data_IF_215423784316
#
_entry.id   IF_215423784316
#
_cell.length_a   1.000
_cell.length_b   1.000
_cell.length_c   1.000
_cell.angle_alpha   90.00
_cell.angle_beta   90.00
_cell.angle_gamma   90.00
#
_symmetry.space_group_name_H-M   'P 1'
#
loop_
_entity.id
_entity.type
_entity.pdbx_description
1 polymer ?
#
# COMPACT_ATOMS: atom_id res chain seq x y z
N UNK A 1 -23.07 -6.30 27.84
CA UNK A 1 -21.73 -6.27 28.00
C UNK A 1 -20.91 -5.77 26.60
N UNK A 2 -20.39 -4.99 26.68
CA UNK A 2 -20.09 -4.39 24.80
C UNK A 2 -18.42 -4.60 24.78
N UNK A 3 -18.45 -4.67 23.31
CA UNK A 3 -17.07 -5.51 23.04
C UNK A 3 -16.35 -4.47 22.82
N UNK A 4 -14.45 -5.18 22.96
CA UNK A 4 -13.74 -4.32 23.31
C UNK A 4 -12.68 -3.39 22.15
N UNK A 5 -13.58 -3.86 20.72
CA UNK A 5 -13.34 -2.53 19.94
C UNK A 5 -11.35 -2.57 19.91
N UNK A 6 -11.14 -1.13 19.86
CA UNK A 6 -9.50 -0.38 19.49
C UNK A 6 -8.48 -1.67 20.70
N UNK A 7 -9.35 -1.60 21.77
CA UNK A 7 -8.16 -2.55 23.35
C UNK A 7 -7.77 -3.53 22.79
N UNK A 8 -8.87 -4.18 21.74
CA UNK A 8 -8.51 -5.44 21.35
C UNK A 8 -7.07 -5.85 20.51
N UNK A 9 -6.64 -4.48 19.29
CA UNK A 9 -5.88 -4.50 18.46
C UNK A 9 -4.78 -3.95 19.57
N UNK A 10 -4.64 -3.06 20.40
CA UNK A 10 -3.15 -2.54 21.74
C UNK A 10 -3.22 -4.14 22.08
N UNK A 11 -3.95 -5.00 22.41
CA UNK A 11 -3.35 -6.16 22.98
C UNK A 11 -2.75 -6.89 22.42
N UNK A 12 -2.99 -7.19 20.92
CA UNK A 12 -2.41 -8.10 20.29
C UNK A 12 -0.55 -7.52 20.09
N UNK A 13 -1.34 -5.74 19.85
CA UNK A 13 0.47 -4.78 20.02
C UNK A 13 1.44 -5.25 20.76
N UNK A 14 0.73 -5.69 21.94
CA UNK A 14 1.53 -5.41 23.30
C UNK A 14 1.58 -3.93 23.81
N UNK A 15 0.72 -2.99 23.75
CA UNK A 15 0.36 -1.31 23.84
C UNK A 15 -0.07 -1.05 24.84
N UNK A 16 -0.32 -2.51 25.84
CA UNK A 16 -1.16 -2.25 26.49
C UNK A 16 -0.83 -2.41 27.84
N UNK A 17 -1.07 -1.57 29.27
CA UNK A 17 -0.55 -1.42 30.73
C UNK A 17 -0.81 -3.00 30.85
N UNK A 18 -0.03 -3.55 32.27
CA UNK A 18 -0.20 -4.44 32.97
C UNK A 18 -1.72 -4.76 33.53
N UNK A 19 -2.43 -3.38 33.90
CA UNK A 19 -3.51 -3.86 34.25
C UNK A 19 -4.47 -3.72 33.55
N UNK A 20 -4.59 -2.91 32.22
CA UNK A 20 -5.46 -2.88 31.41
C UNK A 20 -5.57 -3.97 30.62
N UNK A 21 -4.25 -4.91 30.71
CA UNK A 21 -3.86 -6.37 29.66
C UNK A 21 -4.79 -7.28 30.39
N UNK A 22 -5.03 -7.06 32.34
CA UNK A 22 -5.42 -8.07 33.23
C UNK A 22 -6.91 -7.78 33.25
N UNK A 23 -7.70 -7.01 32.75
CA UNK A 23 -9.10 -6.22 32.50
C UNK A 23 -9.76 -7.19 31.29
N UNK A 24 -8.29 -7.10 30.14
CA UNK A 24 -9.07 -7.39 28.57
C UNK A 24 -8.76 -8.92 29.04
N UNK A 25 -8.03 -9.47 29.64
CA UNK A 25 -8.08 -11.26 29.56
C UNK A 25 -8.80 -11.80 30.09
N UNK A 26 -9.75 -10.52 31.36
CA UNK A 26 -10.69 -11.77 32.23
C UNK A 26 -11.90 -11.01 31.34
N UNK A 27 -12.16 -9.95 30.45
CA UNK A 27 -13.09 -10.29 29.56
C UNK A 27 -12.86 -11.52 28.62
N UNK A 28 -11.84 -11.18 27.82
CA UNK A 28 -11.58 -12.81 26.81
C UNK A 28 -11.95 -14.42 27.90
N UNK A 29 -11.88 -14.18 29.34
CA UNK A 29 -12.68 -15.91 29.30
C UNK A 29 -13.89 -15.71 29.29
N UNK A 30 -15.14 -14.66 29.49
CA UNK A 30 -16.56 -14.24 29.23
C UNK A 30 -17.00 -14.56 27.70
N UNK A 31 -16.16 -13.87 26.96
CA UNK A 31 -16.75 -13.55 25.74
C UNK A 31 -16.25 -14.03 24.50
N UNK A 32 -16.91 -14.78 24.20
CA UNK A 32 -16.09 -15.98 22.69
C UNK A 32 -15.76 -15.17 21.57
N UNK A 33 -16.66 -13.58 21.27
CA UNK A 33 -16.69 -13.18 20.22
C UNK A 33 -15.85 -12.26 20.10
N UNK A 34 -15.35 -11.65 21.22
CA UNK A 34 -13.77 -11.21 21.67
C UNK A 34 -12.46 -12.15 20.98
N UNK A 35 -13.08 -12.98 21.42
CA UNK A 35 -11.21 -14.11 21.65
C UNK A 35 -11.42 -14.64 20.09
N UNK A 36 -12.68 -14.66 19.16
CA UNK A 36 -12.60 -15.00 17.98
C UNK A 36 -11.89 -13.48 17.07
N UNK A 37 -11.73 -12.25 17.33
CA UNK A 37 -11.17 -11.33 17.03
C UNK A 37 -10.20 -10.94 16.92
N UNK A 38 -9.46 -11.14 17.95
CA UNK A 38 -7.78 -11.24 18.82
C UNK A 38 -7.70 -12.88 18.01
N UNK A 39 -7.93 -13.35 17.52
CA UNK A 39 -7.24 -14.44 17.08
C UNK A 39 -7.49 -14.05 15.32
N UNK A 40 -8.61 -13.59 14.69
CA UNK A 40 -8.23 -12.24 13.52
C UNK A 40 -7.04 -11.96 13.46
N UNK A 41 -7.14 -10.91 14.78
CA UNK A 41 -6.18 -9.81 14.47
C UNK A 41 -4.60 -10.49 14.54
N UNK A 42 -4.38 -11.38 15.40
CA UNK A 42 -2.98 -12.23 15.38
C UNK A 42 -2.70 -12.83 14.32
N UNK A 43 -3.88 -13.69 13.19
CA UNK A 43 -3.47 -14.01 12.23
C UNK A 43 -2.76 -13.36 11.36
N UNK A 44 -3.71 -11.64 11.20
CA UNK A 44 -3.20 -10.71 10.11
C UNK A 44 -1.68 -10.40 10.71
N UNK A 45 -1.29 -10.00 12.01
CA UNK A 45 -0.07 -10.01 12.62
C UNK A 45 0.74 -10.91 11.96
N UNK A 46 0.07 -11.89 11.76
CA UNK A 46 1.40 -13.39 11.99
C UNK A 46 1.44 -12.86 10.19
N UNK A 47 0.64 -12.57 9.63
CA UNK A 47 1.05 -12.75 7.80
C UNK A 47 1.59 -10.96 7.79
N UNK A 48 1.45 -10.24 8.12
CA UNK A 48 2.42 -9.06 8.04
C UNK A 48 4.27 -9.00 8.58
N UNK A 49 3.65 -9.79 10.04
CA UNK A 49 5.51 -10.62 10.07
C UNK A 49 6.17 -11.19 9.07
N UNK A 50 4.76 -12.44 8.74
CA UNK A 50 5.85 -12.82 7.20
C UNK A 50 6.39 -12.31 6.38
N UNK A 51 5.50 -11.27 5.74
CA UNK A 51 6.25 -10.81 4.81
C UNK A 51 7.29 -9.80 5.51
N UNK A 52 7.54 -9.46 6.06
CA UNK A 52 8.34 -8.69 6.82
C UNK A 52 9.92 -9.48 6.97
N UNK A 53 9.55 -10.47 7.38
CA UNK A 53 10.36 -11.75 7.17
C UNK A 53 10.95 -12.47 6.26
N UNK A 54 10.43 -12.13 4.98
CA UNK A 54 11.39 -12.32 3.66
C UNK A 54 12.73 -11.22 3.98
N UNK A 55 13.52 -11.72 3.91
CA UNK A 55 14.84 -11.01 3.74
C UNK A 55 14.12 -9.76 3.02
N UNK A 56 14.64 -8.53 4.45
CA UNK A 56 14.63 -7.46 3.69
C UNK A 56 16.00 -7.23 2.68
N UNK A 57 15.73 -7.58 1.21
CA UNK A 57 16.37 -7.01 0.20
C UNK A 57 16.99 -5.77 1.04
N UNK A 58 17.53 -5.32 1.64
CA UNK A 58 18.73 -4.66 2.10
C UNK A 58 18.83 -4.17 0.43
N UNK A 59 18.16 -2.52 0.46
CA UNK A 59 17.79 -2.26 -0.62
C UNK A 59 18.96 -2.12 -2.19
N UNK A 60 19.67 -3.28 -1.82
CA UNK A 60 20.83 -3.40 -2.35
C UNK A 60 20.48 -4.54 -3.55
N UNK A 61 19.52 -5.69 -2.61
CA UNK A 61 19.64 -6.93 -3.52
C UNK A 61 18.19 -6.93 -4.78
N UNK A 62 17.24 -5.84 -4.38
CA UNK A 62 16.33 -5.84 -4.95
C UNK A 62 16.21 -4.40 -5.32
N UNK A 63 17.05 -3.45 -5.52
CA UNK A 63 17.68 -2.78 -6.64
C UNK A 63 17.67 -3.10 -7.80
N UNK A 64 17.34 -3.00 -9.43
CA UNK A 64 17.47 -3.01 -10.55
C UNK A 64 18.82 -2.80 -11.06
N UNK A 65 19.26 -4.10 -11.16
CA UNK A 65 21.17 -3.84 -11.47
C UNK A 65 21.17 -2.78 -12.42
N UNK A 66 22.31 -2.04 -11.86
CA UNK A 66 23.18 -0.86 -12.53
C UNK A 66 22.83 -1.02 -14.12
N UNK A 67 23.07 -1.65 -14.44
CA UNK A 67 23.29 -2.04 -15.90
C UNK A 67 21.58 -1.95 -16.66
N UNK A 68 19.86 -2.85 -15.79
CA UNK A 68 19.32 -2.07 -15.83
C UNK A 68 18.23 -0.54 -15.47
N UNK A 69 19.24 0.21 -15.17
CA UNK A 69 18.50 1.53 -14.44
C UNK A 69 19.55 2.17 -15.31
N UNK A 70 20.59 1.85 -16.02
CA UNK A 70 21.32 2.45 -17.37
C UNK A 70 20.29 2.85 -18.73
N UNK A 71 20.09 1.12 -18.84
CA UNK A 71 18.74 1.31 -19.96
C UNK A 71 17.92 1.73 -19.71
N UNK A 72 17.00 1.90 -18.38
CA UNK A 72 15.92 3.08 -17.86
C UNK A 72 16.22 4.13 -18.72
N UNK A 73 17.55 4.51 -18.25
CA UNK A 73 17.89 6.31 -18.08
C UNK A 73 17.84 6.63 -19.84
N UNK A 74 18.49 5.14 -21.09
CA UNK A 74 18.37 5.57 -21.75
C UNK A 74 17.75 5.32 -23.11
N UNK A 75 16.60 5.19 -22.48
CA UNK A 75 14.53 5.21 -22.80
C UNK A 75 14.65 6.35 -23.33
N UNK A 76 14.42 6.83 -24.67
CA UNK A 76 13.98 8.03 -25.49
C UNK A 76 12.61 8.08 -24.38
N UNK A 77 12.40 9.23 -23.80
CA UNK A 77 11.00 9.72 -23.62
C UNK A 77 10.53 9.65 -24.60
N UNK A 78 9.45 8.86 -25.14
CA UNK A 78 8.29 8.30 -26.24
C UNK A 78 7.84 9.95 -26.63
N UNK A 79 8.88 10.48 -27.88
CA UNK A 79 8.09 11.71 -28.46
C UNK A 79 6.41 11.72 -27.98
N UNK A 80 6.52 12.58 -27.07
CA UNK A 80 5.15 13.43 -26.88
C UNK A 80 5.06 14.90 -27.72
N UNK A 81 5.35 14.31 -28.99
CA UNK A 81 4.82 15.68 -29.91
C UNK A 81 3.67 15.20 -30.79
N UNK A 82 2.64 15.79 -30.21
CA UNK A 82 1.24 15.42 -31.03
C UNK A 82 1.23 16.01 -32.58
N UNK A 83 0.96 15.08 -32.89
CA UNK A 83 0.96 15.30 -34.56
C UNK A 83 0.31 16.68 -34.86
N UNK A 84 1.74 17.13 -35.36
CA UNK A 84 0.56 19.00 -36.27
C UNK A 84 -0.40 18.68 -37.37
N UNK A 85 -1.54 19.25 -36.77
CA UNK A 85 -2.69 19.49 -37.60
C UNK A 85 -2.46 19.54 -39.38
N UNK A 86 -2.35 18.82 -40.54
CA UNK A 86 -2.20 18.82 -41.71
C UNK A 86 -2.83 20.25 -42.66
N UNK A 87 -2.25 21.12 -42.64
CA UNK A 87 -3.00 21.88 -44.17
C UNK A 87 -4.18 22.01 -43.38
N UNK A 88 -4.47 22.99 -43.52
CA UNK A 88 -5.83 23.85 -44.23
C UNK A 88 -5.69 24.29 -45.85
N UNK A 89 -6.58 24.07 -46.81
CA UNK A 89 -6.45 25.00 -48.07
C UNK A 89 -7.25 25.90 -47.65
N UNK A 90 -6.24 27.14 -48.01
CA UNK A 90 -6.63 28.27 -48.61
C UNK A 90 -7.80 28.73 -49.40
N UNK A 91 -9.07 28.37 -49.34
CA UNK A 91 -10.16 28.95 -50.34
C UNK A 91 -10.23 30.58 -50.31
N UNK A 92 -9.88 31.27 -51.25
CA UNK A 92 -10.18 32.60 -51.01
C UNK A 92 -9.62 33.61 -52.08
N UNK A 93 -10.22 33.39 -53.63
CA UNK A 93 -10.65 34.63 -54.58
C UNK A 93 -11.29 34.25 -55.36
N UNK A 94 -12.35 35.06 -55.87
CA UNK A 94 -11.99 36.62 -56.07
C UNK A 94 -13.05 37.35 -56.04
N UNK A 95 -12.38 38.33 -56.04
CA UNK A 95 -13.45 39.86 -55.98
C UNK A 95 -14.11 39.94 -57.30
N UNK A 96 -16.21 40.79 -56.71
CA UNK A 96 -16.22 41.79 -57.73
C UNK A 96 -17.37 42.15 -57.17
N UNK A 97 -17.58 43.12 -56.79
CA UNK A 97 -18.84 44.69 -57.38
C UNK A 97 -18.49 45.35 -56.36
#
# INVERSE_FOLDING_TARGET
MSCLGERLTALVDGELGHEERDRVLAHLAGCAQCRAEVAGLRRVKGRLRGLSALPASDGTDDLPTPDFLNRLRALPAAAAEPPAPAGAPSAGAPSHR
#
